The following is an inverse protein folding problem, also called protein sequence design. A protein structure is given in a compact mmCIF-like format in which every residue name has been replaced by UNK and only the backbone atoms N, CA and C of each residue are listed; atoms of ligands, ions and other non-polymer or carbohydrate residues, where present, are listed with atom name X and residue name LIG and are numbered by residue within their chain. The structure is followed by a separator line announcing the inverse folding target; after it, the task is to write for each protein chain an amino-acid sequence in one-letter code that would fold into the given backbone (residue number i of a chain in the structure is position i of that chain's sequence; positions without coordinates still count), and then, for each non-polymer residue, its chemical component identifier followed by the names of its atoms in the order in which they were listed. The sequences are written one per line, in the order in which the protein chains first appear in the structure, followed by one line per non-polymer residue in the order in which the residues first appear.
data_IF_053559058360
#
_entry.id   IF_053559058360
#
_cell.length_a   1.000
_cell.length_b   1.000
_cell.length_c   1.000
_cell.angle_alpha   90.00
_cell.angle_beta   90.00
_cell.angle_gamma   90.00
#
_symmetry.space_group_name_H-M   'P 1'
#
loop_
_entity.id
_entity.type
_entity.pdbx_description
1 polymer ?
#
# COMPACT_ATOMS: atom_id res chain seq x y z
N UNK A 1 -44.79 25.81 -14.46
CA UNK A 1 -44.37 24.75 -14.00
C UNK A 1 -43.20 24.23 -15.06
N UNK A 2 -41.79 24.19 -14.47
CA UNK A 2 -40.59 23.88 -15.17
C UNK A 2 -40.02 23.18 -14.10
N UNK A 3 -40.41 21.90 -13.93
CA UNK A 3 -38.93 21.16 -12.99
C UNK A 3 -37.94 20.81 -13.59
N UNK A 4 -36.98 20.93 -13.05
CA UNK A 4 -35.25 20.87 -13.62
C UNK A 4 -35.07 19.96 -12.26
N UNK A 5 -35.57 18.68 -12.50
CA UNK A 5 -34.97 17.37 -11.87
C UNK A 5 -33.37 17.22 -12.12
N UNK A 6 -32.20 17.52 -10.86
CA UNK A 6 -31.13 16.57 -10.66
C UNK A 6 -29.97 16.81 -11.40
N UNK A 7 -28.83 16.74 -10.72
CA UNK A 7 -27.65 15.67 -11.12
C UNK A 7 -26.21 16.40 -10.18
N UNK A 8 -26.48 16.18 -9.18
CA UNK A 8 -24.93 15.35 -7.98
C UNK A 8 -23.86 16.98 -8.49
N UNK A 9 -24.09 17.81 -7.53
CA UNK A 9 -22.94 18.43 -7.08
C UNK A 9 -21.58 17.45 -5.81
N UNK A 10 -21.40 16.23 -6.39
CA UNK A 10 -20.55 15.64 -6.45
C UNK A 10 -19.06 15.70 -7.25
N UNK A 11 -18.39 16.77 -7.17
CA UNK A 11 -17.09 16.45 -8.14
C UNK A 11 -16.57 17.92 -7.72
N UNK A 12 -16.13 17.84 -6.28
CA UNK A 12 -14.64 18.61 -6.13
C UNK A 12 -14.27 18.45 -4.90
N UNK A 13 -13.83 17.28 -4.44
CA UNK A 13 -12.95 16.56 -4.03
C UNK A 13 -11.87 16.54 -4.93
N UNK A 14 -11.29 17.69 -5.12
CA UNK A 14 -9.97 17.80 -6.60
C UNK A 14 -9.04 17.06 -5.87
N UNK A 15 -8.75 15.42 -6.64
CA UNK A 15 -7.69 14.75 -6.33
C UNK A 15 -6.27 15.46 -6.78
N UNK A 16 -5.91 15.80 -5.14
CA UNK A 16 -4.80 15.65 -4.93
C UNK A 16 -4.40 14.33 -5.06
N UNK A 17 -4.38 13.43 -6.01
CA UNK A 17 -3.44 12.66 -6.73
C UNK A 17 -1.82 13.31 -6.22
N UNK A 18 -1.73 13.62 -4.98
CA UNK A 18 0.17 14.14 -4.09
C UNK A 18 -0.52 13.40 -3.08
N UNK A 19 -0.86 11.87 -3.08
CA UNK A 19 -1.25 11.26 -1.88
C UNK A 19 0.12 10.60 -1.64
N UNK A 20 1.09 10.88 -1.20
CA UNK A 20 2.24 11.02 -0.84
C UNK A 20 2.50 11.71 -0.02
N UNK A 21 1.76 11.88 0.85
CA UNK A 21 2.11 13.19 2.20
C UNK A 21 2.70 12.38 3.01
N UNK A 22 3.08 13.13 4.37
CA UNK A 22 3.83 12.09 5.71
C UNK A 22 2.93 11.54 6.21
N UNK A 23 1.46 11.48 5.73
CA UNK A 23 0.58 10.64 6.71
C UNK A 23 -0.45 9.62 5.61
N UNK A 24 -0.31 8.54 5.66
CA UNK A 24 -0.79 7.83 4.74
C UNK A 24 -2.37 7.64 5.40
N UNK A 25 -3.20 7.71 5.09
CA UNK A 25 -5.00 7.15 5.50
C UNK A 25 -4.83 6.16 5.79
N UNK A 26 -5.61 5.78 6.92
CA UNK A 26 -6.16 4.44 6.94
C UNK A 26 -6.38 3.77 6.40
N UNK A 27 -6.51 2.37 6.43
CA UNK A 27 -7.26 1.03 5.35
C UNK A 27 -8.60 1.60 5.25
N UNK A 28 -9.42 1.70 6.57
CA UNK A 28 -10.98 1.87 6.81
C UNK A 28 -11.12 3.07 6.00
N UNK A 29 -10.17 3.96 5.47
CA UNK A 29 -10.32 5.18 5.09
C UNK A 29 -10.37 5.04 3.44
N UNK A 30 -9.33 4.12 2.92
CA UNK A 30 -9.77 3.60 1.61
C UNK A 30 -10.42 2.27 1.42
N UNK A 31 -10.94 1.67 2.33
CA UNK A 31 -12.12 1.01 2.22
C UNK A 31 -13.84 1.18 1.47
N UNK A 32 -13.77 3.14 2.02
CA UNK A 32 -14.68 3.43 1.43
C UNK A 32 -14.65 3.99 0.28
N UNK A 33 -13.43 4.06 -0.66
CA UNK A 33 -13.49 3.89 -1.80
C UNK A 33 -14.35 3.26 -2.94
N UNK A 34 -14.43 3.19 -4.18
CA UNK A 34 -14.58 2.54 -4.97
C UNK A 34 -13.84 1.72 -5.91
N UNK A 35 -14.14 0.30 -6.04
CA UNK A 35 -13.18 -0.77 -6.12
C UNK A 35 -12.41 0.00 -7.45
N UNK A 36 -13.18 -0.10 -8.38
CA UNK A 36 -11.80 0.83 -9.68
C UNK A 36 -10.99 1.89 -8.95
N UNK A 37 -11.69 2.77 -8.11
CA UNK A 37 -10.55 3.83 -7.82
C UNK A 37 -9.47 3.15 -7.11
N UNK A 38 -9.07 2.59 -6.13
CA UNK A 38 -8.58 1.43 -5.42
C UNK A 38 -7.47 1.03 -6.26
N UNK A 39 -7.72 0.03 -7.21
CA UNK A 39 -7.00 -0.59 -8.66
C UNK A 39 -6.43 0.40 -9.29
N UNK A 40 -6.92 1.16 -9.56
CA UNK A 40 -5.88 2.63 -10.21
C UNK A 40 -5.03 3.05 -8.93
N UNK A 41 -5.27 3.17 -8.42
CA UNK A 41 -4.26 3.96 -6.92
C UNK A 41 -3.29 2.73 -6.85
N UNK A 42 -3.50 1.59 -6.25
CA UNK A 42 -2.61 0.30 -6.20
C UNK A 42 -1.55 0.13 -7.48
N UNK A 43 -2.54 -0.03 -8.90
CA UNK A 43 -1.43 -0.04 -10.10
C UNK A 43 -0.44 1.11 -10.15
N UNK A 44 -0.61 2.14 -9.97
CA UNK A 44 0.02 3.30 -9.85
C UNK A 44 0.97 3.79 -8.92
N UNK A 45 0.67 2.94 -7.60
CA UNK A 45 1.61 2.76 -6.61
C UNK A 45 2.72 1.32 -7.22
N UNK A 46 1.86 0.14 -7.53
CA UNK A 46 3.41 -1.21 -8.01
C UNK A 46 4.01 -0.36 -8.95
N UNK A 47 3.67 0.07 -9.78
CA UNK A 47 4.65 1.05 -11.19
C UNK A 47 6.10 1.66 -10.49
N UNK A 48 5.34 2.66 -9.74
CA UNK A 48 6.19 3.80 -8.58
C UNK A 48 7.32 2.89 -8.31
N UNK A 49 6.74 1.89 -7.20
CA UNK A 49 8.10 1.22 -6.27
C UNK A 49 8.56 0.08 -6.67
N UNK A 50 7.61 -0.57 -7.45
CA UNK A 50 8.46 -2.34 -8.12
C UNK A 50 8.80 -1.90 -9.57
N UNK A 51 8.12 -1.14 -10.67
CA UNK A 51 8.56 -1.55 -11.94
C UNK A 51 9.23 -0.44 -12.27
N UNK A 52 10.67 -0.51 -11.37
CA UNK A 52 11.37 0.38 -11.82
C UNK A 52 12.15 0.23 -13.47
N UNK A 53 11.86 0.44 -13.87
CA UNK A 53 12.88 0.56 -15.72
C UNK A 53 14.48 1.48 -15.26
N UNK A 54 15.22 1.25 -15.06
CA UNK A 54 16.50 2.20 -15.06
C UNK A 54 17.25 2.45 -16.16
N UNK A 55 17.12 3.89 -16.77
CA UNK A 55 17.84 4.53 -17.86
C UNK A 55 19.45 4.23 -17.72
N UNK A 56 19.56 4.79 -16.44
CA UNK A 56 21.09 4.54 -16.10
C UNK A 56 21.74 4.15 -14.83
N UNK A 57 23.29 3.68 -14.73
CA UNK A 57 23.67 3.40 -13.60
C UNK A 57 23.35 4.28 -12.28
N UNK A 58 23.24 5.48 -12.17
CA UNK A 58 23.14 6.75 -11.09
C UNK A 58 21.74 6.25 -10.91
N UNK A 59 20.67 6.48 -11.82
CA UNK A 59 19.44 5.87 -10.70
C UNK A 59 19.22 4.89 -10.58
N UNK A 60 20.06 3.71 -11.13
CA UNK A 60 20.03 2.48 -9.85
C UNK A 60 20.52 2.91 -9.14
N UNK A 61 22.31 3.65 -9.04
CA UNK A 61 22.36 3.31 -7.57
C UNK A 61 21.30 4.63 -6.59
N UNK A 62 20.88 5.40 -7.44
CA UNK A 62 20.18 5.94 -6.12
C UNK A 62 18.58 5.61 -5.63
N UNK A 63 18.17 4.42 -6.63
CA UNK A 63 17.49 3.36 -5.89
C UNK A 63 17.75 2.56 -4.86
N UNK A 64 18.98 2.13 -4.76
CA UNK A 64 19.86 1.17 -3.99
C UNK A 64 19.53 1.85 -3.07
N UNK A 65 20.24 3.07 -3.28
CA UNK A 65 20.54 4.15 -1.54
C UNK A 65 19.07 4.03 -0.86
N UNK A 66 18.13 4.23 -1.66
CA UNK A 66 16.50 4.91 -1.20
C UNK A 66 16.09 2.97 -0.45
N UNK A 67 16.11 2.02 -1.36
CA UNK A 67 15.84 0.82 -0.78
C UNK A 67 16.61 0.41 0.47
N UNK A 68 17.75 0.87 0.48
CA UNK A 68 18.71 0.72 2.04
C UNK A 68 17.81 1.34 2.72
N UNK A 69 17.90 2.85 2.68
CA UNK A 69 16.54 3.83 3.21
C UNK A 69 15.51 2.83 3.99
N UNK A 70 14.71 2.54 3.25
CA UNK A 70 13.55 1.61 3.66
C UNK A 70 13.87 0.60 4.48
N UNK A 71 14.98 -0.31 4.05
CA UNK A 71 15.17 -1.44 5.14
C UNK A 71 15.90 -0.88 6.41
N UNK A 72 16.95 0.15 6.52
CA UNK A 72 16.63 0.21 7.95
C UNK A 72 15.18 0.54 8.97
N UNK A 73 14.42 1.21 7.87
CA UNK A 73 13.07 1.92 9.12
C UNK A 73 12.88 0.12 9.56
N UNK A 74 12.76 -0.77 7.86
CA UNK A 74 11.70 -1.94 8.06
C UNK A 74 12.58 -2.78 9.21
N UNK A 75 13.94 -2.88 9.44
CA UNK A 75 14.76 -3.16 10.34
C UNK A 75 14.31 -2.77 12.14
N UNK A 76 14.09 -1.44 11.76
CA UNK A 76 13.68 -0.83 13.52
C UNK A 76 12.17 -1.33 14.08
N UNK A 77 11.26 -0.88 12.89
CA UNK A 77 9.81 -1.89 12.86
C UNK A 77 10.25 -3.30 13.71
N UNK A 78 10.65 -3.89 12.88
CA UNK A 78 10.88 -4.80 13.44
C UNK A 78 11.39 -5.68 14.97
N UNK A 79 12.23 -4.61 14.78
CA UNK A 79 13.13 -4.91 16.53
C UNK A 79 12.42 -4.62 17.02
N UNK A 80 11.50 -3.04 17.14
CA UNK A 80 10.47 -3.59 18.13
C UNK A 80 9.41 -4.10 18.40
N UNK A 81 8.60 -4.46 17.39
CA UNK A 81 7.75 -5.19 17.34
C UNK A 81 8.23 -6.81 17.77
N UNK A 82 9.60 -7.06 18.16
CA UNK A 82 10.20 -7.95 18.34
C UNK A 82 10.28 -9.52 17.52
N UNK A 83 9.70 -8.86 15.69
CA UNK A 83 10.07 -10.30 14.96
C UNK A 83 11.69 -9.65 14.75
N UNK A 84 11.54 -11.21 13.70
CA UNK A 84 12.46 -11.17 12.48
C UNK A 84 12.31 -11.14 11.34
N UNK A 85 11.28 -11.53 10.83
CA UNK A 85 10.13 -11.31 9.97
C UNK A 85 10.69 -10.66 8.54
N UNK A 86 11.40 -10.72 7.75
CA UNK A 86 11.59 -9.63 6.69
C UNK A 86 10.30 -9.61 6.09
N UNK A 87 9.47 -8.45 6.13
CA UNK A 87 8.56 -8.20 5.01
C UNK A 87 8.54 -8.94 3.73
N UNK A 88 7.62 -9.47 3.04
CA UNK A 88 7.58 -10.03 1.39
C UNK A 88 6.26 -9.29 0.66
N UNK A 89 6.83 -8.16 0.25
CA UNK A 89 5.33 -7.83 -0.75
C UNK A 89 4.92 -6.60 -0.18
N UNK A 90 3.92 -5.58 -1.02
CA UNK A 90 3.59 -3.95 -0.21
C UNK A 90 2.57 -4.90 0.93
N UNK A 91 2.19 -5.19 1.07
CA UNK A 91 1.04 -5.85 1.93
C UNK A 91 1.51 -5.90 3.70
N UNK A 92 2.89 -6.17 3.51
CA UNK A 92 2.96 -6.07 5.10
C UNK A 92 3.52 -4.21 5.26
N UNK A 93 3.69 -3.24 4.84
CA UNK A 93 3.46 -2.62 4.83
C UNK A 93 2.38 -1.69 5.24
N UNK A 94 1.41 -2.19 4.73
CA UNK A 94 0.27 -2.07 5.09
C UNK A 94 0.08 -1.87 6.61
N UNK A 95 0.25 -2.67 6.96
CA UNK A 95 0.41 -3.01 8.48
C UNK A 95 0.96 -2.29 9.54
N UNK A 96 1.61 -1.79 9.06
CA UNK A 96 2.27 -0.67 9.59
C UNK A 96 1.56 0.77 10.25
N UNK A 97 2.00 0.42 12.02
CA UNK A 97 0.95 1.60 12.76
C UNK A 97 1.57 3.36 12.43
N UNK A 98 0.26 4.05 12.71
CA UNK A 98 0.81 5.39 12.44
C UNK A 98 1.88 5.99 13.67
N UNK A 99 2.02 5.36 14.83
CA UNK A 99 3.17 5.51 16.05
C UNK A 99 4.13 4.90 15.55
N UNK A 100 4.00 3.91 14.69
CA UNK A 100 5.63 2.89 14.26
C UNK A 100 6.02 3.74 13.00
N UNK A 101 5.08 4.25 12.27
CA UNK A 101 5.57 5.20 11.04
C UNK A 101 6.11 6.45 11.74
N UNK A 102 5.25 7.01 12.28
CA UNK A 102 5.56 8.31 13.38
C UNK A 102 7.04 8.37 14.23
N UNK A 103 7.67 7.35 14.60
CA UNK A 103 8.35 7.02 15.37
C UNK A 103 9.74 6.39 14.92
N UNK A 104 10.03 5.88 13.76
CA UNK A 104 10.80 5.44 12.68
C UNK A 104 10.70 5.64 11.33
N UNK A 105 9.13 6.10 10.92
CA UNK A 105 8.99 6.34 8.85
C UNK A 105 9.97 7.29 8.65
N UNK A 106 9.95 7.97 7.47
CA UNK A 106 10.38 8.92 6.51
C UNK A 106 9.08 9.18 5.20
N UNK A 107 9.07 9.98 4.87
CA UNK A 107 8.00 10.40 3.41
C UNK A 107 8.29 8.67 2.49
N UNK A 108 9.84 8.66 2.07
CA UNK A 108 10.12 7.76 1.39
C UNK A 108 9.16 6.29 1.50
N UNK A 109 9.02 6.01 2.87
CA UNK A 109 8.46 4.92 4.06
C UNK A 109 6.77 4.94 3.93
N UNK A 110 6.46 6.08 4.39
CA UNK A 110 5.04 6.23 4.53
C UNK A 110 4.46 6.05 2.77
N UNK A 111 5.11 6.29 2.20
CA UNK A 111 4.29 5.94 0.47
C UNK A 111 4.60 4.10 0.59
N UNK A 112 5.41 3.45 0.66
CA UNK A 112 5.07 2.31 0.86
C UNK A 112 4.17 1.63 2.09
N UNK A 113 3.71 2.36 2.97
CA UNK A 113 2.59 1.55 4.03
C UNK A 113 1.40 2.29 3.48
N UNK A 114 1.47 3.43 2.70
CA UNK A 114 0.44 3.92 1.84
C UNK A 114 -0.56 3.15 0.80
N UNK A 115 0.52 2.37 -0.29
CA UNK A 115 0.52 1.08 -1.24
C UNK A 115 0.27 0.16 -0.54
N UNK A 116 0.90 -0.56 0.57
CA UNK A 116 0.51 -1.34 1.48
C UNK A 116 -1.01 -1.33 1.98
N UNK A 117 -1.47 -0.12 2.44
CA UNK A 117 -2.76 0.11 2.77
C UNK A 117 -4.17 0.02 1.83
N UNK A 118 -3.47 1.01 0.47
CA UNK A 118 -4.49 0.67 -0.48
C UNK A 118 -5.09 -0.77 -0.83
N UNK A 119 -3.34 -1.70 -0.98
CA UNK A 119 -3.55 -3.38 -1.46
C UNK A 119 -4.14 -4.05 -0.34
N UNK A 120 -4.13 -3.49 1.21
CA UNK A 120 -5.13 -4.38 2.17
C UNK A 120 -6.47 -4.21 1.55
N UNK A 121 -6.95 -3.14 1.83
CA UNK A 121 -8.11 -2.65 1.53
C UNK A 121 -8.95 -3.06 0.26
N UNK A 122 -7.97 -2.82 -0.88
CA UNK A 122 -8.56 -3.51 -2.06
C UNK A 122 -8.62 -5.01 -1.96
N UNK A 123 -7.82 -6.09 -1.44
CA UNK A 123 -8.28 -7.38 -0.58
C UNK A 123 -9.46 -7.59 -0.07
N UNK A 124 -10.23 -6.50 0.99
CA UNK A 124 -11.27 -6.70 1.77
C UNK A 124 -10.68 -6.08 3.27
N UNK A 125 -9.67 -5.70 3.32
CA UNK A 125 -9.46 -5.06 4.36
C UNK A 125 -8.65 -6.23 5.49
N UNK A 126 -8.05 -5.35 6.78
CA UNK A 126 -7.59 -6.29 7.51
C UNK A 126 -7.92 -7.26 7.80
N UNK A 127 -9.34 -7.66 8.28
CA UNK A 127 -10.31 -9.06 8.31
C UNK A 127 -9.93 -9.93 7.64
N UNK A 128 -9.65 -9.75 5.92
CA UNK A 128 -9.74 -10.48 5.05
C UNK A 128 -8.03 -10.73 4.85
N UNK A 129 -7.40 -9.81 5.58
CA UNK A 129 -6.11 -9.85 5.22
C UNK A 129 -5.35 -11.22 6.31
N UNK A 130 -6.35 -10.75 7.21
CA UNK A 130 -5.77 -11.72 8.51
C UNK A 130 -6.00 -13.49 9.08
N UNK A 131 -6.93 -13.52 7.54
CA UNK A 131 -7.74 -14.75 7.20
C UNK A 131 -7.08 -15.83 7.05
N UNK A 132 -6.73 -17.04 7.86
CA UNK A 132 -5.83 -18.46 7.61
C UNK A 132 -5.96 -18.69 6.25
N UNK A 133 -5.26 -18.63 5.47
CA UNK A 133 -4.93 -19.04 3.84
C UNK A 133 -5.09 -20.75 4.25
N UNK A 134 -5.35 -21.58 3.00
CA UNK A 134 -5.41 -22.41 2.79
C UNK A 134 -3.64 -22.87 2.98
N UNK A 135 -3.17 -23.73 3.02
CA UNK A 135 -1.62 -24.02 2.89
C UNK A 135 -1.51 -24.24 1.27
N UNK A 136 -0.36 -24.21 0.78
CA UNK A 136 0.26 -24.62 -0.29
C UNK A 136 -0.26 -25.91 -0.83
N UNK A 137 -0.04 -27.43 -0.49
CA UNK A 137 -0.66 -28.59 -0.48
C UNK A 137 -2.29 -28.38 -1.00
N UNK A 138 -3.48 -27.88 0.29
CA UNK A 138 -4.98 -28.07 -0.13
C UNK A 138 -4.82 -26.56 -1.16
N UNK A 139 -4.13 -25.76 -1.34
CA UNK A 139 -4.38 -24.90 -2.72
C UNK A 139 -4.15 -26.05 -4.06
N UNK A 140 -3.47 -26.50 -4.07
CA UNK A 140 -3.12 -27.62 -5.20
C UNK A 140 -3.78 -29.08 -5.22
N UNK A 141 -4.55 -29.15 -4.54
CA UNK A 141 -5.38 -30.07 -4.06
C UNK A 141 -5.74 -31.14 -5.10
N UNK A 142 -6.33 -30.09 -6.28
CA UNK A 142 -7.60 -30.32 -7.69
C UNK A 142 -6.35 -29.85 -8.29
N UNK A 143 -5.29 -29.27 -8.66
CA UNK A 143 -5.21 -29.25 -9.97
C UNK A 143 -4.30 -30.65 -10.58
N UNK A 144 -4.42 -31.04 -11.73
CA UNK A 144 -4.05 -32.02 -12.02
C UNK A 144 -5.12 -33.48 -11.78
N UNK A 145 -6.19 -33.25 -11.75
CA UNK A 145 -7.47 -34.43 -11.62
C UNK A 145 -7.86 -34.14 -12.81
#
# INVERSE_FOLDING_TARGET
MNKALVFSAAAAAMLAISGCGDSPKSIEDYQKLPKAELESMYDKCEKKLLNKDFSSRDEMNEAIKKEEAINKVTKKINEARGTSVIPFGLAWYGTVTDEELSKFGNSEYAEYVECGRIGIALQGGLEEFNKPRPSLSERFKNIGK
#
